data_IF_478872476160
#
_entry.id   IF_478872476160
#
_cell.length_a   1.000
_cell.length_b   1.000
_cell.length_c   1.000
_cell.angle_alpha   90.00
_cell.angle_beta   90.00
_cell.angle_gamma   90.00
#
_symmetry.space_group_name_H-M   'P 1'
#
loop_
_entity.id
_entity.type
_entity.pdbx_description
1 polymer ?
#
# COMPACT_ATOMS: atom_id res chain seq x y z
N UNK A 1 -1.69 -11.94 -23.98
CA UNK A 1 -3.34 -12.85 -24.20
C UNK A 1 -2.86 -14.19 -24.65
N UNK A 2 -1.68 -14.47 -25.10
CA UNK A 2 -1.54 -15.88 -25.61
C UNK A 2 -0.86 -16.80 -24.22
N UNK A 3 -0.11 -16.11 -23.68
CA UNK A 3 0.20 -16.64 -21.95
C UNK A 3 -0.61 -17.42 -21.19
N UNK A 4 -1.67 -16.49 -21.32
CA UNK A 4 -2.58 -16.74 -20.57
C UNK A 4 -3.87 -17.77 -20.84
N UNK A 5 -4.25 -17.75 -22.74
CA UNK A 5 -4.59 -18.92 -22.96
C UNK A 5 -3.87 -20.49 -22.76
N UNK A 6 -2.64 -20.21 -22.90
CA UNK A 6 -1.75 -21.41 -22.66
C UNK A 6 -1.91 -21.67 -20.91
N UNK A 7 -2.03 -20.58 -20.07
CA UNK A 7 -1.83 -21.14 -18.99
C UNK A 7 -3.32 -21.77 -18.51
N UNK A 8 -3.98 -20.83 -18.88
CA UNK A 8 -5.92 -21.93 -19.26
C UNK A 8 -6.00 -23.38 -19.83
N UNK A 9 -5.28 -23.60 -20.69
CA UNK A 9 -5.18 -25.15 -21.52
C UNK A 9 -4.18 -25.86 -20.67
N UNK A 10 -3.24 -25.63 -20.22
CA UNK A 10 -1.98 -26.49 -19.16
C UNK A 10 -2.86 -26.54 -17.83
N UNK A 11 -3.85 -25.61 -17.28
CA UNK A 11 -4.50 -25.78 -16.15
C UNK A 11 -6.05 -25.48 -16.33
N UNK A 12 -6.45 -26.68 -16.58
CA UNK A 12 -8.43 -26.22 -17.49
C UNK A 12 -9.56 -26.15 -16.00
N UNK A 13 -8.86 -26.71 -14.81
CA UNK A 13 -9.81 -26.32 -13.39
C UNK A 13 -9.44 -24.79 -12.95
N UNK A 14 -8.42 -24.12 -13.60
CA UNK A 14 -8.21 -22.47 -12.90
C UNK A 14 -9.11 -21.72 -13.75
N UNK A 15 -10.69 -22.51 -15.00
CA UNK A 15 -10.49 -21.16 -16.25
C UNK A 15 -11.50 -20.48 -14.79
N UNK A 16 -12.15 -20.96 -14.08
CA UNK A 16 -13.76 -20.06 -13.37
C UNK A 16 -12.79 -18.97 -12.82
N UNK A 17 -11.87 -19.50 -12.50
CA UNK A 17 -10.79 -18.27 -11.19
C UNK A 17 -10.46 -17.37 -11.66
N UNK A 18 -9.66 -17.79 -13.28
CA UNK A 18 -8.68 -16.65 -14.17
C UNK A 18 -10.06 -15.96 -14.67
N UNK A 19 -11.37 -16.32 -15.17
CA UNK A 19 -11.91 -15.41 -15.65
C UNK A 19 -13.21 -14.56 -14.60
N UNK A 20 -12.69 -14.90 -13.48
CA UNK A 20 -13.66 -14.15 -12.51
C UNK A 20 -12.43 -13.12 -11.96
N UNK A 21 -11.35 -12.89 -12.24
CA UNK A 21 -10.24 -12.30 -11.53
C UNK A 21 -9.66 -11.70 -12.30
N UNK A 22 -9.36 -11.88 -13.91
CA UNK A 22 -8.59 -11.00 -14.65
C UNK A 22 -9.42 -9.94 -15.53
N UNK A 23 -8.04 -9.04 -14.87
CA UNK A 23 -8.20 -7.82 -15.46
C UNK A 23 -7.58 -7.29 -16.53
N UNK A 24 -8.11 -7.58 -18.13
CA UNK A 24 -7.88 -7.35 -19.28
C UNK A 24 -7.22 -6.12 -19.40
N UNK A 25 -5.95 -5.68 -20.02
CA UNK A 25 -5.79 -4.39 -20.40
C UNK A 25 -4.97 -4.53 -21.71
N UNK A 26 -4.64 -3.60 -22.72
CA UNK A 26 -4.30 -3.65 -24.16
C UNK A 26 -3.34 -4.89 -24.41
N UNK A 27 -2.40 -5.08 -23.98
CA UNK A 27 -1.51 -6.02 -23.89
C UNK A 27 -1.30 -6.74 -22.68
N UNK A 28 -1.82 -6.73 -21.64
CA UNK A 28 -1.51 -7.70 -20.73
C UNK A 28 -2.86 -7.98 -19.98
N UNK A 29 -2.37 -9.29 -19.13
CA UNK A 29 -3.68 -9.36 -18.42
C UNK A 29 -3.31 -9.25 -16.83
N UNK A 30 -3.50 -8.81 -16.39
CA UNK A 30 -3.61 -8.77 -14.62
C UNK A 30 -4.32 -9.65 -13.74
N UNK A 31 -3.84 -10.71 -12.45
CA UNK A 31 -4.09 -11.38 -11.76
C UNK A 31 -3.64 -10.84 -10.25
N UNK A 32 -4.75 -11.32 -9.40
CA UNK A 32 -4.62 -10.52 -8.11
C UNK A 32 -3.97 -11.79 -7.12
N UNK A 33 -3.05 -12.03 -7.04
CA UNK A 33 -2.03 -13.58 -6.46
C UNK A 33 -2.97 -13.42 -4.71
N UNK A 34 -2.71 -12.56 -4.43
CA UNK A 34 -3.27 -12.57 -3.08
C UNK A 34 -4.73 -13.28 -2.67
N UNK A 35 -5.44 -12.42 -3.47
CA UNK A 35 -7.10 -12.79 -3.97
C UNK A 35 -7.22 -14.37 -4.01
N UNK A 36 -5.98 -14.83 -5.60
CA UNK A 36 -6.44 -16.49 -5.19
C UNK A 36 -5.85 -16.89 -4.49
N UNK A 37 -4.96 -16.77 -3.88
CA UNK A 37 -4.35 -17.38 -2.29
C UNK A 37 -5.60 -17.16 -1.12
N UNK A 38 -5.99 -16.56 -0.87
CA UNK A 38 -6.94 -16.51 0.50
C UNK A 38 -8.27 -17.15 0.03
N UNK A 39 -9.23 -17.16 -0.98
CA UNK A 39 -10.06 -17.04 -1.75
C UNK A 39 -10.41 -18.44 -2.89
N UNK A 40 -9.73 -18.40 -3.28
CA UNK A 40 -9.61 -19.72 -4.18
C UNK A 40 -8.45 -20.64 -4.21
N UNK A 41 -7.22 -20.65 -3.57
CA UNK A 41 -6.53 -21.43 -3.06
C UNK A 41 -6.78 -23.33 -3.40
N UNK A 42 -7.75 -23.55 -2.72
CA UNK A 42 -8.26 -24.66 -2.76
C UNK A 42 -8.95 -25.07 -4.31
N UNK A 43 -9.29 -24.34 -5.25
CA UNK A 43 -10.22 -24.53 -6.82
C UNK A 43 -8.87 -24.61 -7.62
N UNK A 44 -8.10 -23.80 -7.33
CA UNK A 44 -6.94 -23.24 -7.85
C UNK A 44 -5.81 -24.08 -8.03
N UNK A 45 -5.43 -24.79 -6.58
CA UNK A 45 -4.43 -25.65 -6.55
C UNK A 45 -2.88 -25.09 -6.83
N UNK A 46 -2.00 -26.21 -5.66
CA UNK A 46 -1.11 -25.24 -5.41
C UNK A 46 0.12 -25.38 -6.31
N UNK A 47 -0.25 -26.21 -7.35
CA UNK A 47 0.64 -26.49 -8.99
C UNK A 47 0.75 -25.35 -9.75
N UNK A 48 -1.01 -25.03 -9.83
CA UNK A 48 -1.40 -23.78 -10.94
C UNK A 48 -0.55 -22.47 -10.07
N UNK A 49 -1.24 -22.68 -8.97
CA UNK A 49 -0.35 -21.22 -8.44
C UNK A 49 1.14 -20.93 -8.54
N UNK A 50 2.32 -21.98 -7.96
CA UNK A 50 3.24 -21.38 -8.04
C UNK A 50 3.98 -21.61 -9.63
N UNK A 51 3.07 -22.07 -10.53
CA UNK A 51 3.36 -21.41 -11.72
C UNK A 51 2.68 -20.02 -12.05
N UNK A 52 2.19 -19.54 -12.01
CA UNK A 52 1.38 -18.43 -11.75
C UNK A 52 2.54 -17.20 -11.62
N UNK A 53 2.74 -17.43 -10.08
CA UNK A 53 3.85 -17.06 -9.34
C UNK A 53 5.11 -16.75 -10.27
N UNK A 54 5.41 -17.30 -10.93
CA UNK A 54 6.50 -16.99 -11.91
C UNK A 54 6.42 -15.64 -13.05
N UNK A 55 5.04 -14.67 -13.31
CA UNK A 55 4.59 -13.88 -13.29
C UNK A 55 4.58 -12.85 -12.81
N UNK A 56 4.60 -12.86 -11.92
CA UNK A 56 4.79 -11.95 -10.28
C UNK A 56 6.01 -10.92 -11.03
N UNK A 57 5.26 -9.34 -10.96
CA UNK A 57 5.88 -8.63 -11.39
C UNK A 57 7.57 -8.61 -10.68
N UNK A 58 7.83 -9.17 -9.77
CA UNK A 58 8.75 -9.00 -8.81
C UNK A 58 10.60 -9.98 -9.79
N UNK A 59 9.53 -10.35 -11.14
CA UNK A 59 10.09 -11.61 -11.48
C UNK A 59 10.45 -10.87 -13.07
N UNK A 60 10.11 -9.58 -13.27
CA UNK A 60 9.95 -8.78 -14.65
C UNK A 60 11.55 -8.38 -14.88
N UNK A 61 11.69 -8.31 -16.37
CA UNK A 61 12.55 -7.31 -16.73
C UNK A 61 12.25 -5.88 -16.16
N UNK A 62 13.26 -4.68 -16.49
CA UNK A 62 12.87 -3.37 -16.01
C UNK A 62 11.80 -2.86 -17.38
N UNK A 63 12.23 -3.66 -18.59
CA UNK A 63 11.05 -3.29 -19.54
C UNK A 63 9.52 -4.26 -19.79
N UNK A 64 9.44 -5.33 -18.98
CA UNK A 64 8.15 -5.36 -18.81
C UNK A 64 7.61 -5.24 -17.43
N UNK A 65 8.30 -4.62 -16.76
CA UNK A 65 7.70 -3.89 -15.91
C UNK A 65 7.39 -2.36 -16.06
N UNK A 66 8.10 -2.19 -16.95
CA UNK A 66 7.73 -0.39 -17.56
C UNK A 66 5.71 -0.70 -18.05
N UNK A 67 6.26 -1.83 -19.13
CA UNK A 67 5.20 -1.24 -19.71
C UNK A 67 3.17 -2.40 -19.07
N UNK A 68 4.14 -3.41 -17.94
CA UNK A 68 3.07 -3.53 -17.17
C UNK A 68 2.31 -2.31 -16.14
N UNK A 69 3.22 -1.57 -16.02
CA UNK A 69 2.80 -0.13 -15.01
C UNK A 69 2.23 0.86 -15.25
N UNK A 70 2.68 0.97 -17.08
CA UNK A 70 2.27 2.23 -17.63
C UNK A 70 0.48 1.70 -18.11
N UNK A 71 0.41 0.08 -18.35
CA UNK A 71 -0.77 -0.54 -18.58
C UNK A 71 -1.74 -0.67 -17.55
N UNK A 72 -1.57 0.16 -16.57
CA UNK A 72 -2.05 -0.62 -15.26
C UNK A 72 -2.47 1.19 -14.60
N UNK A 73 -1.61 2.59 -15.68
CA UNK A 73 -2.24 3.42 -15.03
C UNK A 73 -2.67 4.00 -15.97
N UNK A 74 -3.08 3.61 -17.43
CA UNK A 74 -3.59 4.17 -18.62
C UNK A 74 -5.13 3.63 -18.31
N UNK A 75 -5.73 1.92 -17.52
CA UNK A 75 -6.49 1.62 -16.93
C UNK A 75 -7.20 2.48 -16.31
N UNK A 76 -6.51 2.48 -15.50
CA UNK A 76 -6.90 3.77 -14.24
C UNK A 76 -7.25 4.73 -14.41
N UNK A 77 -6.32 5.50 -15.51
CA UNK A 77 -6.72 6.99 -15.82
C UNK A 77 -8.09 6.83 -16.84
N UNK A 78 -8.32 5.80 -17.64
CA UNK A 78 -9.89 5.59 -18.29
C UNK A 78 -10.60 5.58 -17.37
N UNK A 79 -10.50 4.73 -16.54
CA UNK A 79 -11.56 4.52 -15.51
C UNK A 79 -12.07 6.00 -14.58
N UNK A 80 -10.88 6.66 -14.17
CA UNK A 80 -11.17 7.68 -13.38
C UNK A 80 -11.93 8.76 -14.14
N UNK A 81 -11.81 8.56 -15.35
CA UNK A 81 -12.20 9.52 -16.70
C UNK A 81 -14.13 9.59 -16.26
N UNK A 82 -14.65 8.24 -16.13
CA UNK A 82 -15.68 8.03 -16.12
C UNK A 82 -16.58 7.89 -15.20
N UNK A 83 -15.59 8.46 -13.41
CA UNK A 83 -15.78 9.33 -12.53
C UNK A 83 -15.52 10.30 -11.71
N UNK A 84 -15.66 11.33 -12.50
CA UNK A 84 -15.08 12.51 -12.20
C UNK A 84 -14.99 13.04 -11.01
N UNK A 85 -16.29 12.63 -9.95
CA UNK A 85 -16.81 13.03 -8.97
C UNK A 85 -16.21 12.32 -8.01
N UNK A 86 -15.27 11.09 -7.95
CA UNK A 86 -14.55 10.35 -7.28
C UNK A 86 -12.85 10.66 -6.92
N UNK A 87 -12.75 10.55 -5.23
CA UNK A 87 -11.64 11.18 -5.16
C UNK A 87 -10.41 9.85 -5.03
N UNK A 88 -9.48 9.50 -5.58
CA UNK A 88 -8.98 8.40 -5.55
C UNK A 88 -7.69 8.90 -4.75
N UNK A 89 -7.17 8.57 -3.31
CA UNK A 89 -6.03 8.54 -2.74
C UNK A 89 -4.82 7.40 -3.07
N UNK A 90 -4.01 7.40 -3.89
CA UNK A 90 -2.95 6.57 -3.99
C UNK A 90 -1.67 6.73 -2.76
N UNK A 91 -1.58 5.80 -2.10
CA UNK A 91 -0.46 5.64 -1.63
C UNK A 91 0.76 5.26 -2.23
N UNK A 92 2.06 6.47 -2.33
CA UNK A 92 3.67 5.56 -2.78
C UNK A 92 3.62 5.18 -4.09
N UNK A 93 2.83 5.52 -4.80
CA UNK A 93 2.09 4.72 -5.86
C UNK A 93 3.27 5.12 -7.10
N UNK A 94 3.47 6.18 -7.10
CA UNK A 94 4.16 7.57 -8.41
C UNK A 94 5.64 7.32 -7.78
N UNK A 95 6.22 7.14 -6.62
CA UNK A 95 7.57 7.33 -6.31
C UNK A 95 8.29 5.96 -5.67
N UNK A 96 7.14 5.45 -4.42
CA UNK A 96 8.26 4.02 -3.99
C UNK A 96 8.22 3.13 -5.09
N UNK A 97 7.31 1.96 -5.34
CA UNK A 97 7.63 1.62 -5.93
C UNK A 97 8.47 1.52 -7.30
N UNK A 98 8.36 2.96 -8.11
CA UNK A 98 8.64 3.28 -9.06
C UNK A 98 10.80 3.78 -8.84
N UNK A 99 10.55 4.14 -8.01
CA UNK A 99 12.07 4.49 -7.92
C UNK A 99 12.75 3.10 -6.92
N UNK A 100 12.50 2.46 -6.55
CA UNK A 100 12.94 1.64 -5.93
C UNK A 100 13.31 0.30 -7.13
N UNK A 101 12.14 -0.48 -7.82
CA UNK A 101 12.56 -1.16 -9.09
C UNK A 101 13.56 -0.59 -9.92
N UNK A 102 13.87 0.83 -10.15
CA UNK A 102 15.19 1.20 -11.49
C UNK A 102 15.88 1.47 -10.41
N UNK A 103 16.15 1.90 -9.18
CA UNK A 103 17.15 1.42 -8.52
C UNK A 103 18.07 0.06 -8.52
N UNK A 104 17.04 -0.93 -7.96
CA UNK A 104 17.17 -1.82 -8.02
C UNK A 104 17.93 -3.19 -9.45
N UNK A 105 17.00 -2.00 -10.56
CA UNK A 105 17.55 -2.78 -11.77
C UNK A 105 18.89 -1.92 -12.14
N UNK A 106 19.28 -1.47 -11.42
CA UNK A 106 21.09 -0.04 -11.31
C UNK A 106 20.58 0.58 -12.80
N UNK A 107 19.19 1.38 -13.02
CA UNK A 107 18.71 2.31 -14.07
C UNK A 107 19.59 3.13 -13.92
N UNK A 108 19.13 4.14 -14.79
CA UNK A 108 19.80 5.67 -14.50
C UNK A 108 18.47 6.27 -14.33
N UNK A 109 18.57 7.77 -13.41
CA UNK A 109 17.87 8.72 -13.29
C UNK A 109 16.91 9.30 -14.23
N UNK A 110 17.89 8.93 -15.53
CA UNK A 110 16.81 9.61 -16.71
C UNK A 110 16.08 8.54 -16.87
N UNK A 111 16.23 7.03 -17.29
CA UNK A 111 15.28 6.58 -17.83
C UNK A 111 13.89 6.92 -16.99
N UNK A 112 14.27 6.33 -15.46
CA UNK A 112 13.14 6.56 -14.73
C UNK A 112 12.01 7.91 -14.77
N UNK A 113 13.09 9.21 -14.95
CA UNK A 113 12.71 10.39 -15.08
C UNK A 113 11.87 10.01 -17.05
N UNK A 114 12.03 9.75 -17.31
CA UNK A 114 11.36 9.40 -18.64
C UNK A 114 9.95 8.62 -18.34
N UNK A 115 10.12 7.08 -17.89
CA UNK A 115 8.90 6.71 -17.37
C UNK A 115 8.00 7.30 -16.88
N UNK A 116 8.32 8.02 -15.58
CA UNK A 116 7.38 8.78 -14.71
C UNK A 116 6.77 10.14 -15.72
N UNK A 117 7.72 10.80 -16.87
CA UNK A 117 6.66 11.39 -17.35
C UNK A 117 5.88 11.18 -18.21
N UNK A 118 5.91 9.49 -18.78
CA UNK A 118 4.90 9.09 -18.96
C UNK A 118 3.45 8.78 -18.78
N UNK A 119 3.68 7.97 -16.75
CA UNK A 119 2.58 8.41 -15.99
C UNK A 119 2.11 9.71 -15.66
N UNK A 120 2.95 11.02 -15.64
CA UNK A 120 2.12 12.52 -15.74
C UNK A 120 1.30 12.85 -17.20
N UNK A 121 1.87 12.09 -18.21
CA UNK A 121 0.55 12.28 -19.59
C UNK A 121 -0.42 11.90 -19.57
N UNK A 122 -0.29 10.78 -19.29
CA UNK A 122 -1.33 8.87 -18.70
C UNK A 122 -2.59 9.66 -18.09
N UNK A 123 -2.20 10.43 -16.84
CA UNK A 123 -3.16 11.07 -15.97
C UNK A 123 -3.16 12.76 -15.74
N UNK A 124 -3.15 13.34 -17.08
CA UNK A 124 -3.27 14.52 -17.18
C UNK A 124 -4.73 14.94 -17.68
N UNK A 125 -5.10 15.73 -16.99
CA UNK A 125 -6.74 16.03 -16.98
C UNK A 125 -7.23 15.50 -15.75
N UNK A 126 -7.09 14.60 -14.74
CA UNK A 126 -7.31 13.77 -13.81
C UNK A 126 -7.24 14.79 -12.59
N UNK A 127 -7.03 16.17 -12.50
CA UNK A 127 -6.58 17.10 -11.30
C UNK A 127 -5.71 16.53 -10.22
N UNK A 128 -4.48 16.11 -10.47
CA UNK A 128 -3.72 15.35 -9.77
C UNK A 128 -3.17 16.23 -9.23
N UNK A 129 -2.68 16.11 -7.51
CA UNK A 129 -2.34 16.37 -6.37
C UNK A 129 -1.23 15.28 -6.05
N UNK A 130 0.00 16.40 -5.77
CA UNK A 130 0.75 15.28 -4.87
C UNK A 130 1.19 15.80 -3.24
N UNK A 131 1.04 14.84 -2.50
CA UNK A 131 1.41 15.12 -0.81
C UNK A 131 3.17 14.64 -0.95
N UNK A 132 3.90 15.16 -0.55
CA UNK A 132 5.15 14.41 -0.48
C UNK A 132 5.72 15.07 0.86
N UNK A 133 5.75 13.73 2.01
CA UNK A 133 6.78 13.85 3.41
C UNK A 133 7.80 13.64 3.72
N UNK A 134 8.89 14.50 4.00
CA UNK A 134 10.19 14.81 3.85
C UNK A 134 10.39 15.15 5.31
N UNK A 135 11.89 14.56 5.64
CA UNK A 135 12.57 15.03 6.50
C UNK A 135 13.48 15.97 6.09
N UNK A 136 14.25 17.43 5.87
CA UNK A 136 15.28 18.09 5.64
C UNK A 136 16.51 17.16 5.23
N UNK A 137 16.59 16.18 6.64
CA UNK A 137 17.89 15.67 6.19
C UNK A 137 17.38 13.86 6.03
N UNK A 138 18.07 13.01 5.00
CA UNK A 138 17.66 12.11 4.90
C UNK A 138 18.31 11.03 6.21
N UNK A 139 19.90 11.15 6.67
CA UNK A 139 19.62 10.53 8.10
C UNK A 139 18.75 10.36 9.02
N UNK A 140 17.95 11.83 9.00
CA UNK A 140 17.01 11.68 10.26
C UNK A 140 16.04 10.87 9.93
N UNK A 141 15.70 10.50 8.81
CA UNK A 141 14.61 9.58 8.41
C UNK A 141 14.99 8.28 8.35
N UNK A 142 16.55 7.59 7.93
CA UNK A 142 17.08 6.42 8.24
C UNK A 142 17.07 5.93 9.72
N UNK A 143 17.48 7.24 11.17
CA UNK A 143 17.54 7.56 12.05
C UNK A 143 16.50 6.97 13.06
N UNK A 144 15.19 7.39 12.52
CA UNK A 144 13.85 7.49 12.95
C UNK A 144 13.53 5.57 12.55
N UNK A 145 13.67 5.19 11.29
CA UNK A 145 13.64 3.92 10.64
C UNK A 145 14.23 2.84 11.47
N UNK A 146 15.35 3.40 11.88
CA UNK A 146 16.05 2.25 12.93
C UNK A 146 16.04 1.94 14.08
N UNK A 147 15.31 3.18 14.80
CA UNK A 147 14.77 3.15 15.81
C UNK A 147 13.33 2.44 16.16
N UNK A 148 12.81 2.98 15.05
CA UNK A 148 10.94 2.33 14.88
C UNK A 148 11.04 1.33 14.55
N UNK A 149 11.83 0.32 13.95
CA UNK A 149 11.75 -0.75 13.06
C UNK A 149 13.43 -1.90 13.94
N UNK A 150 14.30 -1.24 13.85
CA UNK A 150 15.60 -1.97 14.48
C UNK A 150 16.26 -2.00 13.16
N UNK A 151 17.39 -2.26 13.72
CA UNK A 151 18.36 -2.89 12.87
C UNK A 151 18.55 -4.17 12.16
N UNK A 152 18.11 -5.30 12.56
CA UNK A 152 17.13 -6.41 12.32
C UNK A 152 16.48 -6.31 10.90
N UNK A 153 15.49 -5.14 10.81
CA UNK A 153 14.67 -5.46 9.67
C UNK A 153 15.31 -4.48 8.36
N UNK A 154 16.31 -3.18 8.91
CA UNK A 154 17.11 -3.22 7.42
C UNK A 154 18.27 -4.43 6.84
N UNK A 155 18.85 -5.08 7.69
CA UNK A 155 19.07 -6.25 7.49
C UNK A 155 18.49 -7.48 6.82
N UNK A 156 17.52 -7.24 7.07
CA UNK A 156 16.32 -8.35 6.31
C UNK A 156 16.24 -7.67 4.85
N UNK A 157 15.55 -6.53 4.87
CA UNK A 157 15.49 -5.57 3.67
C UNK A 157 16.98 -5.90 2.97
N UNK A 158 17.90 -5.59 3.04
CA UNK A 158 19.17 -5.60 2.57
C UNK A 158 19.45 -7.12 1.85
N UNK A 159 19.46 -8.15 2.92
CA UNK A 159 19.02 -9.45 2.89
C UNK A 159 18.39 -9.89 1.57
N UNK A 160 16.85 -9.78 1.37
CA UNK A 160 16.23 -9.98 0.40
C UNK A 160 16.92 -9.70 -1.00
N UNK A 161 17.33 -8.23 -1.10
CA UNK A 161 17.50 -7.40 -2.15
C UNK A 161 19.02 -7.37 -2.74
N UNK A 162 19.66 -8.02 -2.07
CA UNK A 162 21.49 -8.45 -2.12
C UNK A 162 21.20 -8.74 -3.34
N UNK A 163 20.94 -9.34 -3.78
CA UNK A 163 20.87 -10.34 -5.27
C UNK A 163 20.91 -9.33 -6.67
N UNK A 164 20.38 -8.32 -5.99
CA UNK A 164 19.87 -6.91 -7.23
C UNK A 164 21.45 -6.46 -7.92
N UNK A 165 21.49 -6.00 -9.08
CA UNK A 165 22.35 -5.41 -9.52
C UNK A 165 22.68 -3.78 -9.08
N UNK A 166 22.34 -3.44 -8.24
CA UNK A 166 22.14 -2.52 -7.41
C UNK A 166 23.34 -2.66 -6.24
N UNK A 167 23.24 -3.41 -5.30
CA UNK A 167 23.91 -4.22 -4.49
C UNK A 167 25.40 -4.54 -5.23
N UNK A 168 25.65 -4.32 -6.59
CA UNK A 168 26.55 -5.67 -6.34
C UNK A 168 28.28 -4.29 -6.12
N UNK A 169 28.33 -3.49 -5.92
CA UNK A 169 29.23 -2.45 -5.10
C UNK A 169 28.82 -1.93 -4.29
N UNK A 170 27.84 -2.51 -3.38
CA UNK A 170 27.31 -1.86 -2.15
C UNK A 170 28.05 -2.41 -1.33
N UNK A 171 27.91 -1.95 0.38
CA UNK A 171 28.09 -2.46 1.16
C UNK A 171 27.39 -3.82 1.69
N UNK A 172 27.50 -4.83 2.47
CA UNK A 172 26.70 -5.66 2.89
C UNK A 172 26.35 -5.39 4.18
N UNK A 173 24.79 -5.66 4.33
CA UNK A 173 24.18 -5.60 6.11
C UNK A 173 23.36 -4.67 5.73
N UNK A 174 23.01 -3.39 7.17
CA UNK A 174 21.99 -2.88 7.39
C UNK A 174 22.91 -1.41 6.23
N UNK A 175 23.99 -1.45 6.43
CA UNK A 175 24.94 -0.17 5.74
C UNK A 175 24.27 -0.06 4.26
N UNK A 176 24.77 -1.37 3.34
CA UNK A 176 23.83 -1.13 2.54
C UNK A 176 22.60 -0.72 2.28
N UNK A 177 21.94 -1.06 2.74
CA UNK A 177 20.03 -0.42 2.67
C UNK A 177 20.17 0.84 2.82
N UNK A 178 21.24 1.24 3.70
CA UNK A 178 21.19 2.80 4.01
C UNK A 178 21.71 3.76 3.26
N UNK A 179 22.72 3.46 2.67
CA UNK A 179 23.10 3.64 1.12
C UNK A 179 22.03 3.73 0.06
N UNK A 180 21.39 2.54 0.17
CA UNK A 180 20.24 2.91 -1.09
C UNK A 180 19.11 3.96 -0.47
N UNK A 181 18.61 4.00 0.56
CA UNK A 181 17.39 5.16 1.41
C UNK A 181 17.86 6.69 0.92
N UNK A 182 19.41 7.14 0.88
CA UNK A 182 20.23 7.79 0.40
C UNK A 182 19.73 8.32 -0.94
N UNK A 183 20.32 6.90 -1.79
CA UNK A 183 20.20 7.24 -3.34
C UNK A 183 18.45 7.29 -3.94
N UNK A 184 17.69 6.38 -2.66
CA UNK A 184 16.22 6.76 -3.27
C UNK A 184 15.93 8.04 -2.61
N UNK A 185 15.81 8.89 -1.70
CA UNK A 185 15.68 10.00 -1.20
C UNK A 185 16.14 11.25 -2.26
N UNK A 186 17.59 11.03 -2.41
CA UNK A 186 18.04 12.12 -3.70
C UNK A 186 17.02 12.04 -4.89
N UNK A 187 16.72 10.65 -5.36
CA UNK A 187 15.66 10.47 -6.71
C UNK A 187 14.31 11.44 -6.21
N UNK A 188 13.65 10.92 -5.11
CA UNK A 188 12.35 11.22 -4.73
C UNK A 188 12.12 12.67 -5.00
N UNK A 189 13.06 13.79 -4.14
CA UNK A 189 13.53 14.81 -4.54
C UNK A 189 13.52 15.28 -5.37
N UNK A 190 13.97 14.80 -6.49
CA UNK A 190 14.52 15.53 -8.15
C UNK A 190 12.72 14.96 -8.48
N UNK A 191 12.67 13.94 -8.13
CA UNK A 191 10.86 13.96 -9.05
C UNK A 191 9.74 14.28 -8.85
N UNK A 192 9.86 14.64 -7.39
CA UNK A 192 9.16 15.97 -6.85
C UNK A 192 9.32 17.16 -7.11
N UNK A 193 10.45 17.46 -7.38
CA UNK A 193 10.82 18.95 -7.98
C UNK A 193 10.39 19.17 -9.75
N UNK A 194 10.51 17.60 -10.27
CA UNK A 194 9.83 17.82 -11.73
C UNK A 194 8.39 17.32 -12.21
N UNK A 195 7.67 17.59 -10.71
CA UNK A 195 6.13 16.86 -10.80
C UNK A 195 5.25 18.52 -11.18
N UNK A 196 4.54 18.42 -12.08
CA UNK A 196 4.27 19.13 -13.01
C UNK A 196 2.93 20.20 -12.74
N UNK A 197 1.99 19.05 -11.18
CA UNK A 197 1.02 19.56 -11.01
C UNK A 197 0.74 20.34 -9.80
N UNK A 198 -0.07 20.24 -8.96
CA UNK A 198 -0.07 21.01 -8.18
C UNK A 198 0.81 19.90 -6.63
N UNK A 199 1.47 20.82 -5.79
CA UNK A 199 2.17 20.21 -4.77
C UNK A 199 2.48 20.47 -3.80
N UNK A 200 2.38 19.72 -2.60
CA UNK A 200 2.66 20.26 -1.46
C UNK A 200 3.72 18.98 -0.41
N UNK A 201 4.83 19.67 -0.55
CA UNK A 201 6.23 19.22 0.51
C UNK A 201 5.36 19.47 1.92
N UNK A 202 5.55 18.86 2.80
CA UNK A 202 5.10 18.71 4.25
C UNK A 202 6.70 18.35 5.02
N UNK A 203 7.40 19.13 5.44
CA UNK A 203 8.12 18.66 6.72
C UNK A 203 7.79 17.55 7.73
N UNK A 204 8.27 16.35 7.86
CA UNK A 204 7.47 15.88 8.93
C UNK A 204 8.74 15.74 10.91
N UNK A 205 9.61 16.62 10.13
CA UNK A 205 10.52 16.74 11.43
C UNK A 205 10.12 16.40 13.12
N UNK A 206 8.92 17.56 12.77
CA UNK A 206 8.66 17.39 14.22
C UNK A 206 7.83 16.91 15.01
N UNK A 207 6.96 15.94 13.68
CA UNK A 207 5.78 15.46 14.08
C UNK A 207 4.49 16.03 14.58
N UNK A 208 4.52 17.19 14.43
CA UNK A 208 3.58 18.15 14.23
C UNK A 208 2.05 18.23 13.82
N UNK A 209 1.66 16.63 13.68
CA UNK A 209 0.55 16.01 12.92
C UNK A 209 -0.45 17.02 13.19
N UNK A 210 -1.03 17.53 14.25
CA UNK A 210 -2.07 18.29 13.85
C UNK A 210 -2.17 20.02 13.02
N UNK A 211 -0.79 20.25 13.26
CA UNK A 211 -0.56 21.45 11.70
C UNK A 211 -0.42 20.94 10.74
N UNK A 212 -0.07 19.45 10.60
CA UNK A 212 -0.05 18.94 8.96
C UNK A 212 -0.92 18.44 8.24
N UNK A 213 -2.17 18.17 9.25
CA UNK A 213 -3.63 17.76 9.09
C UNK A 213 -4.15 19.61 8.24
N UNK A 214 -4.00 20.85 8.89
CA UNK A 214 -4.56 21.95 8.89
C UNK A 214 -3.67 22.14 7.85
N UNK A 215 -2.76 22.00 7.13
CA UNK A 215 -1.89 22.24 5.77
C UNK A 215 -2.60 21.58 4.85
N UNK A 216 -2.83 20.53 4.64
CA UNK A 216 -3.31 19.06 4.30
C UNK A 216 -4.58 19.69 3.48
N UNK A 217 -5.98 19.79 4.72
CA UNK A 217 -7.06 19.89 4.40
C UNK A 217 -6.99 21.13 3.83
N UNK A 218 -6.22 22.59 3.85
CA UNK A 218 -6.26 23.55 3.04
C UNK A 218 -5.87 23.37 2.06
N UNK A 219 -4.44 22.23 1.38
CA UNK A 219 -4.41 22.39 0.07
C UNK A 219 -5.30 21.75 -0.35
N UNK A 220 -5.75 20.49 -0.17
CA UNK A 220 -6.78 19.90 -0.36
C UNK A 220 -8.09 20.25 -0.81
N UNK A 221 -8.74 21.50 -0.02
CA UNK A 221 -9.79 22.73 -0.09
C UNK A 221 -10.96 21.33 0.75
N UNK A 222 -10.41 20.56 1.11
CA UNK A 222 -11.03 20.12 2.72
C UNK A 222 -11.75 20.78 3.38
N UNK A 223 -13.49 20.95 3.45
CA UNK A 223 -14.24 22.05 4.68
C UNK A 223 -13.47 21.52 5.88
N UNK A 224 -13.52 22.39 6.79
CA UNK A 224 -13.42 21.99 8.18
C UNK A 224 -14.56 20.46 8.46
N UNK A 225 -13.82 19.49 8.65
CA UNK A 225 -14.85 18.25 9.35
C UNK A 225 -14.74 18.92 11.00
N UNK A 226 -15.82 19.43 11.07
CA UNK A 226 -16.03 19.52 12.79
C UNK A 226 -15.49 18.03 13.13
N UNK A 227 -14.66 17.85 13.57
CA UNK A 227 -13.84 16.35 14.22
C UNK A 227 -14.78 16.06 15.20
N UNK A 228 -16.07 15.86 14.98
CA UNK A 228 -16.68 15.17 16.44
C UNK A 228 -16.32 14.80 17.08
N UNK A 229 -15.76 15.54 18.40
CA UNK A 229 -15.05 15.21 19.88
C UNK A 229 -16.24 14.49 20.16
N UNK A 230 -16.92 13.18 19.76
CA UNK A 230 -17.52 12.30 20.41
C UNK A 230 -16.87 11.68 21.33
N UNK A 231 -17.16 11.56 22.91
CA UNK A 231 -16.62 11.02 23.81
C UNK A 231 -17.07 9.54 23.72
N UNK A 232 -16.18 8.72 22.49
CA UNK A 232 -16.38 6.93 22.40
C UNK A 232 -16.04 6.54 23.37
N UNK A 233 -17.78 5.66 24.32
CA UNK A 233 -17.72 4.95 25.04
C UNK A 233 -16.51 3.54 24.51
N UNK A 234 -15.57 3.63 24.36
CA UNK A 234 -14.72 2.24 24.22
C UNK A 234 -15.46 0.73 24.70
N UNK A 235 -16.08 -0.23 23.87
CA UNK A 235 -16.80 -1.24 23.88
C UNK A 235 -15.70 -2.17 24.70
N UNK A 236 -14.46 -2.09 25.93
CA UNK A 236 -12.92 -2.73 25.92
C UNK A 236 -14.10 -4.38 26.18
N UNK A 237 -12.92 -5.47 25.48
CA UNK A 237 -13.34 -6.73 25.33
C UNK A 237 -12.16 -7.09 24.46
N UNK A 238 -12.42 -8.72 24.41
CA UNK A 238 -11.49 -9.22 23.35
C UNK A 238 -12.86 -9.42 22.01
N UNK A 239 -12.40 -9.92 21.08
CA UNK A 239 -13.07 -9.70 19.78
C UNK A 239 -12.82 -11.10 18.71
N UNK A 240 -13.35 -12.31 18.88
CA UNK A 240 -13.01 -13.04 17.95
C UNK A 240 -13.23 -13.22 16.90
N UNK A 241 -13.00 -13.27 15.62
CA UNK A 241 -13.63 -14.14 14.40
C UNK A 241 -12.86 -15.59 13.79
N UNK A 242 -14.24 -16.43 14.42
CA UNK A 242 -13.96 -17.48 14.08
C UNK A 242 -13.12 -18.34 12.54
N UNK A 243 -13.89 -17.80 11.74
CA UNK A 243 -13.93 -17.98 10.17
C UNK A 243 -12.22 -17.65 9.94
N UNK A 244 -11.68 -16.53 10.40
CA UNK A 244 -10.36 -15.91 10.31
C UNK A 244 -9.64 -16.64 11.14
N UNK A 245 -10.03 -17.36 12.53
CA UNK A 245 -9.04 -17.70 13.81
C UNK A 245 -8.28 -16.78 14.04
N UNK A 246 -8.40 -16.03 14.03
CA UNK A 246 -7.81 -14.43 14.72
C UNK A 246 -8.82 -13.74 15.89
N UNK A 247 -8.13 -12.63 16.50
CA UNK A 247 -8.64 -11.58 17.70
C UNK A 247 -7.90 -10.99 17.94
N UNK A 248 -8.93 -9.76 17.79
CA UNK A 248 -8.54 -8.27 18.39
C UNK A 248 -8.48 -7.60 19.59
N UNK A 249 -8.23 -7.20 20.69
CA UNK A 249 -8.17 -6.82 21.89
C UNK A 249 -8.84 -5.19 21.65
N UNK A 250 -9.54 -5.19 22.56
CA UNK A 250 -9.80 -3.23 22.57
C UNK A 250 -9.79 -2.55 24.10
N UNK A 251 -8.71 -1.93 24.59
CA UNK A 251 -8.48 -1.65 26.21
C UNK A 251 -7.97 -0.20 26.07
N UNK A 252 -8.83 0.57 27.05
CA UNK A 252 -9.04 2.08 27.06
C UNK A 252 -8.71 2.82 25.23
N UNK A 253 -9.52 2.49 24.33
CA UNK A 253 -9.34 3.04 23.31
C UNK A 253 -8.14 2.94 22.30
N UNK A 254 -7.60 1.69 22.98
CA UNK A 254 -6.79 1.16 21.83
C UNK A 254 -6.83 -0.11 21.34
N UNK A 255 -7.08 -0.11 20.08
CA UNK A 255 -7.45 -1.53 19.21
C UNK A 255 -5.85 -2.14 19.16
N UNK A 256 -5.80 -3.48 19.48
CA UNK A 256 -4.51 -4.45 19.17
C UNK A 256 -4.50 -5.51 18.05
N UNK A 257 -4.44 -5.14 17.11
CA UNK A 257 -4.36 -6.04 15.96
C UNK A 257 -3.94 -7.55 16.38
N UNK A 258 -4.46 -8.39 15.71
CA UNK A 258 -4.12 -9.87 15.77
C UNK A 258 -2.56 -10.35 15.53
N UNK A 259 -1.68 -9.21 15.46
CA UNK A 259 -0.37 -9.16 15.36
C UNK A 259 0.65 -8.68 16.50
N UNK A 260 -0.69 -8.04 17.12
CA UNK A 260 -0.06 -7.65 18.74
C UNK A 260 0.23 -6.15 18.59
N UNK A 261 0.11 -5.88 16.99
CA UNK A 261 0.57 -4.04 17.08
C UNK A 261 -1.02 -3.10 17.83
N UNK A 262 -0.33 -1.79 18.42
CA UNK A 262 -0.94 -1.16 18.87
C UNK A 262 -1.72 0.26 17.97
N UNK A 263 -2.97 0.39 17.59
CA UNK A 263 -3.87 1.15 16.67
C UNK A 263 -4.78 1.91 18.11
N UNK A 264 -5.01 3.50 18.13
CA UNK A 264 -5.38 4.23 18.58
C UNK A 264 -6.96 4.37 17.88
N UNK A 265 -7.87 4.34 18.92
CA UNK A 265 -9.10 4.26 17.97
C UNK A 265 -9.99 5.76 18.08
N UNK A 266 -9.26 6.40 17.15
CA UNK A 266 -10.06 8.05 16.58
C UNK A 266 -12.05 7.99 16.48
N UNK A 267 -12.26 8.12 17.69
CA UNK A 267 -13.69 8.06 17.09
C UNK A 267 -14.84 9.22 16.31
N UNK A 268 -15.73 8.38 15.67
CA UNK A 268 -16.44 9.14 14.89
C UNK A 268 -17.74 8.68 14.84
N UNK A 269 -19.14 9.30 14.18
CA UNK A 269 -20.27 8.93 14.83
C UNK A 269 -20.38 7.83 14.57
N UNK A 270 -22.07 7.50 15.24
CA UNK A 270 -22.60 5.89 15.11
C UNK A 270 -21.57 4.73 15.62
N UNK A 271 -20.64 4.70 16.30
CA UNK A 271 -19.52 3.70 17.26
C UNK A 271 -18.65 3.00 16.00
N UNK A 272 -18.09 4.49 15.73
CA UNK A 272 -17.43 4.09 14.16
C UNK A 272 -16.38 4.53 14.86
N UNK A 273 -14.83 3.74 14.57
CA UNK A 273 -13.41 4.53 14.90
C UNK A 273 -12.86 4.37 13.63
N UNK A 274 -11.94 5.26 13.58
CA UNK A 274 -11.11 5.25 12.35
C UNK A 274 -9.74 4.90 13.54
N UNK A 275 -8.91 3.77 13.00
CA UNK A 275 -7.81 3.51 13.21
C UNK A 275 -6.88 4.39 13.06
N UNK A 276 -5.92 4.88 13.72
CA UNK A 276 -4.87 5.93 13.66
C UNK A 276 -3.71 5.03 12.86
N UNK A 277 -3.14 5.97 11.87
CA UNK A 277 -2.40 5.50 10.83
C UNK A 277 -2.29 4.74 10.21
N UNK A 278 -3.66 4.12 9.64
CA UNK A 278 -3.90 2.90 8.84
C UNK A 278 -5.60 3.00 7.79
N UNK A 279 -6.08 3.42 6.79
CA UNK A 279 -6.84 3.66 6.46
C UNK A 279 -8.47 2.55 6.74
N UNK A 280 -8.22 1.63 7.78
CA UNK A 280 -9.34 1.23 8.22
C UNK A 280 -10.01 1.88 9.09
N UNK A 281 -11.86 1.54 8.97
CA UNK A 281 -12.84 1.78 9.98
C UNK A 281 -13.21 0.06 10.73
N UNK A 282 -13.29 0.70 11.85
CA UNK A 282 -13.99 -0.27 12.61
C UNK A 282 -15.43 0.57 13.56
N UNK A 283 -16.48 -0.58 13.32
CA UNK A 283 -17.89 0.13 13.81
C UNK A 283 -17.77 -1.14 15.00
N UNK A 284 -17.90 -0.42 15.80
CA UNK A 284 -18.31 -1.40 17.46
C UNK A 284 -19.61 -1.14 18.02
N UNK A 285 -19.94 -2.45 18.06
CA UNK A 285 -21.73 -2.63 18.54
C UNK A 285 -21.23 -3.28 19.80
N UNK A 286 -22.25 -3.54 20.51
CA UNK A 286 -22.25 -4.10 21.93
C UNK A 286 -21.36 -5.42 21.92
N UNK A 287 -21.94 -6.38 21.19
CA UNK A 287 -21.32 -7.27 21.38
C UNK A 287 -20.60 -8.08 19.90
N UNK A 288 -20.39 -7.15 18.79
CA UNK A 288 -19.48 -7.15 17.35
C UNK A 288 -18.60 -5.97 17.08
N UNK A 289 -17.37 -6.55 17.03
CA UNK A 289 -16.83 -5.25 15.64
C UNK A 289 -16.75 -5.53 14.38
N UNK A 290 -17.10 -5.03 13.87
CA UNK A 290 -17.27 -5.10 12.53
C UNK A 290 -16.18 -3.74 11.48
N UNK A 291 -15.72 -4.77 10.85
CA UNK A 291 -14.07 -3.94 9.83
C UNK A 291 -15.03 -3.13 8.70
N UNK A 292 -15.07 -1.68 8.58
CA UNK A 292 -15.18 -1.04 7.56
C UNK A 292 -14.17 -0.38 6.78
N UNK A 293 -13.99 0.44 5.90
CA UNK A 293 -13.21 1.15 4.87
C UNK A 293 -11.95 0.43 3.83
N UNK A 294 -11.40 0.52 4.07
CA UNK A 294 -10.35 -0.26 2.62
C UNK A 294 -9.57 -1.70 3.49
N UNK A 295 -9.59 -2.57 2.63
CA UNK A 295 -9.13 -3.84 2.89
C UNK A 295 -7.37 -3.67 2.36
N UNK A 296 -6.82 -3.75 3.64
CA UNK A 296 -4.97 -3.83 3.73
C UNK A 296 -4.63 -5.19 2.88
N UNK A 297 -3.13 -5.10 2.79
CA UNK A 297 -2.54 -6.48 2.85
C UNK A 297 -2.94 -7.49 4.14
N UNK A 298 -3.74 -7.52 5.16
CA UNK A 298 -3.94 -8.26 6.14
C UNK A 298 -5.20 -8.84 6.06
N UNK A 299 -5.54 -10.14 6.34
CA UNK A 299 -6.71 -10.77 5.85
C UNK A 299 -7.68 -9.93 7.19
N UNK A 300 -7.23 -9.54 7.84
CA UNK A 300 -8.17 -9.10 9.53
C UNK A 300 -8.87 -7.59 8.80
N UNK A 301 -8.35 -6.99 8.16
CA UNK A 301 -8.52 -5.36 7.76
C UNK A 301 -9.54 -5.62 6.47
N UNK A 302 -10.66 -6.84 6.25
CA UNK A 302 -11.37 -7.09 4.91
C UNK A 302 -12.15 -6.35 5.20
N UNK A 303 -13.30 -5.32 4.65
CA UNK A 303 -14.65 -4.92 4.85
C UNK A 303 -15.45 -6.25 5.22
N UNK A 304 -16.18 -5.65 5.94
CA UNK A 304 -17.37 -6.33 6.43
C UNK A 304 -16.78 -8.12 7.40
N UNK A 305 -15.71 -8.27 7.69
CA UNK A 305 -14.86 -9.07 8.57
C UNK A 305 -15.79 -8.62 9.93
N UNK A 306 -16.20 -9.85 10.69
CA UNK A 306 -16.83 -9.58 11.63
C UNK A 306 -16.49 -10.13 12.77
N UNK A 307 -16.09 -9.58 14.19
CA UNK A 307 -15.66 -10.67 15.43
C UNK A 307 -16.41 -10.32 16.20
N UNK A 308 -16.60 -11.38 16.91
CA UNK A 308 -17.87 -11.71 18.06
C UNK A 308 -17.05 -10.99 19.28
N UNK A 309 -17.94 -10.02 20.26
CA UNK A 309 -16.98 -10.22 21.41
C UNK A 309 -17.15 -11.81 22.30
N UNK A 310 -16.12 -11.88 23.06
CA UNK A 310 -15.73 -13.09 23.89
C UNK A 310 -16.11 -12.91 25.07
N UNK A 311 -17.22 -13.96 25.74
CA UNK A 311 -17.95 -13.37 27.19
C UNK A 311 -16.71 -13.49 28.13
N UNK A 312 -16.57 -12.57 29.29
CA UNK A 312 -15.48 -13.07 30.26
C UNK A 312 -16.24 -14.24 30.72
N UNK A 313 -15.16 -15.22 30.95
CA UNK A 313 -15.03 -16.34 31.79
C UNK A 313 -14.81 -15.81 32.93
#
# INVERSE_FOLDING_TARGET
MEEYRQFVRKYPHTKGTMELLKVARKQVVGLDLLEIEWNHDHEFGQEAYDHLKQYDVWNFSLEEYMDAALAKWELFAERQREKPDEIIVLDSSIFQFQIYTFLLARASFRQLQLFISRIYSIIEGLNPALVFYYRERVEDTIHYMEESRGRAFMEQIWARDRHNPYYADKPAGAEGYRVFLRDYDQWAGRLYESFPYRKLGVDITDGAWDQYTWELSTFLQLGEETRLHSTGVYADGIYVSAHLNRQIAIKNGVLITPGGVHKKLIPKADGRYDLNDIPVIVRIERERLVIEGESLCERWTMPGTVFAKRDAQ
#
